data_IF_501100884761
#
_entry.id   IF_501100884761
#
_cell.length_a   1.000
_cell.length_b   1.000
_cell.length_c   1.000
_cell.angle_alpha   90.00
_cell.angle_beta   90.00
_cell.angle_gamma   90.00
#
_symmetry.space_group_name_H-M   'P 1'
#
loop_
_entity.id
_entity.type
_entity.pdbx_description
1 polymer ?
#
# COMPACT_ATOMS: atom_id res chain seq x y z
N UNK A 1 -20.28 0.92 -19.64
CA UNK A 1 -20.13 0.10 -18.74
C UNK A 1 -21.73 -0.49 -18.30
N UNK A 2 -22.20 -1.69 -18.75
CA UNK A 2 -23.72 -2.26 -18.24
C UNK A 2 -24.13 -2.28 -17.50
N UNK A 3 -24.36 -1.28 -16.64
CA UNK A 3 -25.14 -1.53 -15.40
C UNK A 3 -25.95 -2.87 -14.79
N UNK A 4 -26.26 -3.52 -15.97
CA UNK A 4 -27.25 -4.17 -15.85
C UNK A 4 -25.93 -5.90 -15.26
N UNK A 5 -25.36 -5.95 -15.77
CA UNK A 5 -24.83 -6.90 -15.51
C UNK A 5 -24.21 -6.58 -13.87
N UNK A 6 -23.93 -5.52 -13.97
CA UNK A 6 -23.41 -5.33 -12.31
C UNK A 6 -24.09 -5.33 -11.56
N UNK A 7 -25.15 -4.58 -11.50
CA UNK A 7 -26.57 -5.18 -10.83
C UNK A 7 -27.25 -6.73 -10.38
N UNK A 8 -27.30 -7.19 -11.82
CA UNK A 8 -27.13 -9.15 -11.24
C UNK A 8 -26.22 -9.33 -10.65
N UNK A 9 -24.74 -9.08 -10.92
CA UNK A 9 -23.74 -10.06 -10.08
C UNK A 9 -24.03 -9.48 -8.69
N UNK A 10 -23.86 -8.15 -8.28
CA UNK A 10 -24.47 -7.53 -7.08
C UNK A 10 -25.73 -8.52 -6.43
N UNK A 11 -26.58 -8.26 -7.18
CA UNK A 11 -27.50 -9.32 -6.51
C UNK A 11 -27.68 -10.82 -6.43
N UNK A 12 -27.18 -11.69 -6.70
CA UNK A 12 -26.53 -12.72 -6.38
C UNK A 12 -24.87 -12.77 -5.50
N UNK A 13 -24.74 -12.20 -5.16
CA UNK A 13 -23.35 -12.21 -4.41
C UNK A 13 -23.81 -11.52 -2.56
N UNK A 14 -23.65 -10.19 -2.66
CA UNK A 14 -23.96 -9.39 -1.46
C UNK A 14 -25.36 -9.01 -1.45
N UNK A 15 -26.07 -8.91 -1.87
CA UNK A 15 -27.49 -8.75 -1.66
C UNK A 15 -28.41 -9.57 -0.98
N UNK A 16 -27.96 -10.59 -0.83
CA UNK A 16 -28.74 -11.72 0.51
C UNK A 16 -28.41 -10.71 1.68
N UNK A 17 -26.46 -11.17 1.73
CA UNK A 17 -26.64 -10.67 2.93
C UNK A 17 -26.32 -9.74 3.37
N UNK A 18 -26.10 -8.87 2.88
CA UNK A 18 -26.77 -6.95 3.09
C UNK A 18 -28.08 -6.95 3.56
N UNK A 19 -29.45 -7.64 2.97
CA UNK A 19 -30.98 -7.27 3.21
C UNK A 19 -30.70 -8.67 3.97
N UNK A 20 -30.51 -9.01 4.63
CA UNK A 20 -30.37 -9.79 5.79
C UNK A 20 -30.24 -9.58 7.01
N UNK A 21 -28.78 -8.62 6.59
CA UNK A 21 -28.42 -7.97 7.85
C UNK A 21 -28.99 -6.54 8.38
N UNK A 22 -29.28 -6.41 7.06
CA UNK A 22 -30.60 -4.80 7.31
C UNK A 22 -31.62 -4.82 7.89
N UNK A 23 -32.51 -5.72 7.44
CA UNK A 23 -33.86 -6.61 7.91
C UNK A 23 -33.27 -6.98 9.14
N UNK A 24 -32.72 -7.77 10.08
CA UNK A 24 -31.87 -8.24 10.92
C UNK A 24 -32.09 -6.73 12.02
N UNK A 25 -31.34 -5.90 11.81
CA UNK A 25 -30.82 -4.97 11.95
C UNK A 25 -32.30 -3.50 12.69
N UNK A 26 -33.59 -4.02 11.64
CA UNK A 26 -34.77 -3.20 11.29
C UNK A 26 -35.35 -4.00 12.43
N UNK A 27 -35.49 -5.13 12.59
CA UNK A 27 -36.13 -5.96 13.44
C UNK A 27 -35.77 -5.99 14.85
N UNK A 28 -34.43 -6.12 15.28
CA UNK A 28 -34.03 -6.10 16.57
C UNK A 28 -34.30 -4.61 17.07
N UNK A 29 -34.22 -3.33 16.15
CA UNK A 29 -34.46 -2.16 16.68
C UNK A 29 -35.71 -1.93 16.87
N UNK A 30 -36.69 -2.23 15.76
CA UNK A 30 -37.99 -2.31 16.10
C UNK A 30 -38.86 -2.71 17.37
N UNK A 31 -37.98 -4.28 17.94
CA UNK A 31 -38.30 -4.99 18.71
C UNK A 31 -37.70 -4.28 20.29
N UNK A 32 -36.71 -3.73 20.31
CA UNK A 32 -35.82 -2.98 21.25
C UNK A 32 -37.31 -1.55 21.42
N UNK A 33 -37.39 -0.79 20.59
CA UNK A 33 -38.68 0.52 21.26
C UNK A 33 -39.83 -0.22 21.38
N UNK A 34 -40.57 -1.22 21.03
CA UNK A 34 -41.84 -2.15 21.02
C UNK A 34 -41.65 -2.01 22.59
N UNK A 35 -40.12 -3.08 23.06
CA UNK A 35 -39.98 -3.33 24.62
C UNK A 35 -39.93 -2.04 25.41
N UNK A 36 -39.70 -1.34 24.97
CA UNK A 36 -39.52 0.48 25.74
C UNK A 36 -40.23 0.93 25.94
N UNK A 37 -41.55 0.79 24.87
CA UNK A 37 -42.83 1.73 25.22
C UNK A 37 -44.07 0.58 26.06
N UNK A 38 -42.95 -0.51 26.51
CA UNK A 38 -44.26 -1.57 26.85
C UNK A 38 -45.52 -1.99 26.22
N UNK A 39 -45.14 -2.21 25.07
CA UNK A 39 -46.35 -2.48 24.12
C UNK A 39 -46.15 -3.92 23.72
N UNK A 40 -44.59 -4.66 24.04
CA UNK A 40 -44.33 -6.13 23.73
C UNK A 40 -44.05 -6.64 25.29
N UNK A 41 -44.59 -7.59 26.14
CA UNK A 41 -44.64 -8.43 26.89
C UNK A 41 -43.72 -9.60 26.74
N UNK A 42 -42.63 -9.49 26.14
CA UNK A 42 -41.60 -10.61 25.82
C UNK A 42 -41.24 -11.27 27.55
N UNK A 43 -41.78 -12.08 27.66
CA UNK A 43 -41.13 -12.66 28.94
C UNK A 43 -39.32 -12.54 28.80
N UNK A 44 -39.19 -12.30 29.71
CA UNK A 44 -37.31 -13.36 30.13
C UNK A 44 -36.66 -11.72 29.52
N UNK A 45 -35.62 -10.91 30.51
CA UNK A 45 -33.90 -10.18 30.42
C UNK A 45 -33.46 -10.88 29.60
N UNK A 46 -33.54 -12.62 29.23
CA UNK A 46 -32.42 -13.69 28.63
C UNK A 46 -32.92 -13.14 26.94
N UNK A 47 -33.89 -13.00 26.77
CA UNK A 47 -34.33 -12.32 25.14
C UNK A 47 -33.66 -11.22 24.48
N UNK A 48 -34.08 -10.24 25.66
CA UNK A 48 -33.33 -8.87 25.40
C UNK A 48 -31.61 -8.88 25.39
N UNK A 49 -30.78 -9.73 26.37
CA UNK A 49 -29.27 -9.48 26.34
C UNK A 49 -28.98 -10.47 24.81
N UNK A 50 -29.68 -11.50 24.68
CA UNK A 50 -29.31 -12.17 23.50
C UNK A 50 -29.59 -11.30 21.79
N UNK A 51 -30.17 -9.99 22.37
CA UNK A 51 -30.53 -9.25 21.39
C UNK A 51 -28.95 -8.36 20.75
N UNK A 52 -28.62 -7.74 22.11
CA UNK A 52 -26.88 -7.11 21.84
C UNK A 52 -26.22 -8.10 21.44
N UNK A 53 -26.20 -9.88 21.68
CA UNK A 53 -25.22 -10.37 20.89
C UNK A 53 -25.21 -10.44 19.50
N UNK A 54 -26.29 -10.42 18.79
CA UNK A 54 -26.86 -10.25 17.34
C UNK A 54 -26.39 -8.76 16.85
N UNK A 55 -26.41 -7.75 17.89
CA UNK A 55 -25.21 -6.52 17.03
C UNK A 55 -23.85 -7.19 16.70
N UNK A 56 -23.33 -7.69 16.89
CA UNK A 56 -21.92 -8.29 16.74
C UNK A 56 -22.00 -8.89 15.71
N UNK A 57 -23.11 -9.30 14.49
CA UNK A 57 -23.41 -9.55 13.48
C UNK A 57 -22.95 -8.34 12.04
N UNK A 58 -23.32 -7.34 12.67
CA UNK A 58 -22.50 -5.67 11.82
C UNK A 58 -20.73 -5.64 11.46
N UNK A 59 -20.65 -6.64 12.22
CA UNK A 59 -19.23 -6.82 12.24
C UNK A 59 -19.00 -7.46 10.50
N UNK A 60 -19.73 -8.44 10.31
CA UNK A 60 -19.88 -9.44 9.22
C UNK A 60 -19.79 -8.45 8.11
N UNK A 61 -20.16 -6.69 7.96
CA UNK A 61 -19.57 -5.68 7.44
C UNK A 61 -18.49 -5.42 6.88
N UNK A 62 -17.39 -5.55 7.90
CA UNK A 62 -16.28 -5.28 7.59
C UNK A 62 -15.53 -6.73 6.57
N UNK A 63 -15.96 -7.17 6.56
CA UNK A 63 -15.69 -8.52 5.36
C UNK A 63 -16.07 -7.76 4.13
N UNK A 64 -16.04 -6.70 4.14
CA UNK A 64 -16.83 -6.34 2.51
C UNK A 64 -16.00 -5.25 2.52
N UNK A 65 -15.13 -4.55 3.44
CA UNK A 65 -14.42 -3.64 3.71
C UNK A 65 -13.08 -4.16 3.06
N UNK A 66 -12.78 -5.25 3.44
CA UNK A 66 -11.55 -5.88 2.84
C UNK A 66 -11.45 -6.24 1.27
N UNK A 67 -12.74 -6.09 0.36
CA UNK A 67 -12.94 -6.17 -0.78
C UNK A 67 -12.93 -4.45 -1.47
N UNK A 68 -12.75 -3.46 -1.06
CA UNK A 68 -12.56 -2.07 -1.25
C UNK A 68 -11.55 -1.89 -1.17
N UNK A 69 -10.87 -2.76 -0.23
CA UNK A 69 -9.50 -2.53 0.30
C UNK A 69 -8.76 -3.10 -0.78
N UNK A 70 -8.66 -4.51 -1.78
CA UNK A 70 -8.17 -4.65 -2.64
C UNK A 70 -8.58 -3.78 -4.14
N UNK A 71 -9.82 -3.39 -3.93
CA UNK A 71 -9.51 -2.71 -5.23
C UNK A 71 -8.53 -1.47 -5.45
N UNK A 72 -8.58 -1.19 -4.24
CA UNK A 72 -7.85 0.28 -4.12
C UNK A 72 -6.09 0.25 -3.79
N UNK A 73 -5.88 -1.58 -3.49
CA UNK A 73 -4.62 -1.83 -3.50
C UNK A 73 -3.92 -2.11 -5.02
N UNK A 74 -4.89 -2.84 -5.69
CA UNK A 74 -4.77 -2.62 -6.99
C UNK A 74 -3.97 -1.93 -8.08
N UNK A 75 -4.34 -0.24 -7.64
CA UNK A 75 -3.94 0.81 -7.90
C UNK A 75 -2.46 1.24 -7.76
N UNK A 76 -2.07 0.72 -6.63
CA UNK A 76 -0.71 0.49 -6.04
C UNK A 76 0.17 0.20 -6.80
N UNK A 77 1.03 1.21 -7.62
CA UNK A 77 2.09 0.85 -8.55
C UNK A 77 3.29 0.16 -8.01
N UNK A 78 3.49 0.72 -6.53
CA UNK A 78 5.12 0.36 -5.69
C UNK A 78 4.76 -0.52 -5.17
N UNK A 79 5.95 -1.63 -5.06
CA UNK A 79 5.85 -2.74 -4.22
C UNK A 79 5.86 -2.30 -3.15
N UNK A 80 6.43 -1.66 -2.77
CA UNK A 80 6.92 -1.21 -1.09
C UNK A 80 5.39 -0.93 -0.69
N UNK A 81 5.29 0.16 -0.61
CA UNK A 81 3.70 0.48 -0.74
C UNK A 81 2.54 -0.66 -0.57
N UNK A 82 3.00 -1.51 -1.73
CA UNK A 82 1.59 -2.65 -1.77
C UNK A 82 1.98 -3.14 -0.42
N UNK A 83 3.48 -3.75 -0.33
CA UNK A 83 3.83 -4.40 0.87
C UNK A 83 3.11 -3.84 2.41
N UNK A 84 3.68 -2.33 2.68
CA UNK A 84 3.08 -1.71 3.96
C UNK A 84 1.90 -1.87 3.98
N UNK A 85 0.62 -1.88 2.91
CA UNK A 85 -0.52 -1.92 3.10
C UNK A 85 -1.23 -3.49 3.42
N UNK A 86 -0.37 -4.21 3.10
CA UNK A 86 -0.34 -5.77 3.36
C UNK A 86 -0.36 -5.82 5.17
N UNK A 87 0.79 -5.22 5.60
CA UNK A 87 1.23 -5.53 7.22
C UNK A 87 0.27 -4.55 7.75
N UNK A 88 -0.08 -3.72 7.12
CA UNK A 88 -0.92 -2.15 7.83
C UNK A 88 -2.86 -3.25 8.12
N UNK A 89 -3.20 -3.49 6.92
CA UNK A 89 -4.49 -4.53 7.08
C UNK A 89 -4.24 -5.56 7.86
N UNK A 90 -3.32 -6.00 7.93
CA UNK A 90 -2.90 -7.33 8.77
C UNK A 90 -2.96 -6.87 10.48
N UNK A 91 -2.49 -5.29 10.71
CA UNK A 91 -2.95 -4.96 12.25
C UNK A 91 -4.05 -4.55 12.46
N UNK A 92 -4.92 -3.74 11.73
CA UNK A 92 -6.09 -3.60 11.95
C UNK A 92 -7.08 -4.79 11.96
N UNK A 93 -6.80 -6.06 11.32
CA UNK A 93 -7.43 -7.00 11.46
C UNK A 93 -7.42 -7.85 12.96
N UNK A 94 -5.77 -8.04 13.32
CA UNK A 94 -5.67 -8.50 14.72
C UNK A 94 -6.68 -7.21 15.72
N UNK A 95 -6.17 -6.01 15.74
CA UNK A 95 -6.96 -5.12 16.68
C UNK A 95 -8.01 -5.57 16.69
N UNK A 96 -9.05 -5.63 15.48
CA UNK A 96 -10.48 -5.89 15.36
C UNK A 96 -10.72 -7.39 16.60
N UNK A 97 -9.44 -8.40 16.38
CA UNK A 97 -9.79 -9.70 17.01
C UNK A 97 -9.82 -9.70 18.64
N UNK A 98 -8.77 -8.60 18.71
CA UNK A 98 -8.34 -8.21 20.53
C UNK A 98 -10.03 -7.74 21.25
N UNK A 99 -10.18 -6.45 20.12
CA UNK A 99 -11.53 -6.04 20.72
C UNK A 99 -12.60 -6.88 20.25
N UNK A 100 -12.78 -7.76 19.78
CA UNK A 100 -13.97 -8.79 20.07
C UNK A 100 -13.67 -9.88 21.35
N UNK A 101 -12.32 -9.84 21.01
CA UNK A 101 -12.10 -11.23 22.47
C UNK A 101 -12.16 -10.06 24.05
N UNK A 102 -11.82 -9.00 23.59
CA UNK A 102 -11.99 -8.12 25.12
C UNK A 102 -13.67 -8.00 25.43
N UNK A 103 -13.98 -7.60 24.31
CA UNK A 103 -15.84 -7.38 24.63
C UNK A 103 -16.42 -8.60 25.07
N UNK A 104 -16.10 -9.86 24.57
CA UNK A 104 -16.55 -11.02 24.86
C UNK A 104 -16.29 -11.64 26.33
N UNK A 105 -14.80 -11.02 26.71
CA UNK A 105 -14.46 -11.73 27.99
C UNK A 105 -15.07 -10.49 29.09
N UNK A 106 -15.64 -8.82 28.69
CA UNK A 106 -16.13 -8.31 29.69
C UNK A 106 -17.71 -8.90 29.33
N UNK A 107 -18.77 -9.32 28.66
CA UNK A 107 -19.93 -10.11 28.63
C UNK A 107 -19.31 -11.33 29.57
N UNK A 108 -18.63 -12.24 29.32
CA UNK A 108 -18.83 -13.40 30.75
C UNK A 108 -18.56 -12.80 31.83
N UNK A 109 -17.76 -12.13 32.22
CA UNK A 109 -17.64 -11.52 33.22
C UNK A 109 -19.12 -10.35 34.08
N UNK A 110 -19.51 -9.84 33.35
CA UNK A 110 -21.33 -9.85 33.25
C UNK A 110 -22.59 -10.87 33.34
N UNK A 111 -22.28 -11.74 32.70
CA UNK A 111 -23.20 -12.76 33.05
C UNK A 111 -23.75 -13.45 33.74
N UNK A 112 -23.06 -13.19 35.24
CA UNK A 112 -22.91 -14.34 36.17
C UNK A 112 -22.77 -13.27 37.78
N UNK A 113 -23.77 -12.01 36.94
CA UNK A 113 -23.07 -11.13 38.59
C UNK A 113 -24.23 -11.25 39.40
N UNK A 114 -24.57 -11.99 39.72
CA UNK A 114 -25.52 -12.53 41.10
C UNK A 114 -25.05 -13.12 42.21
N UNK A 115 -23.27 -13.91 41.63
CA UNK A 115 -22.48 -14.43 42.51
C UNK A 115 -21.16 -13.49 42.71
N UNK A 116 -20.80 -13.29 43.95
CA UNK A 116 -19.39 -12.69 44.58
C UNK A 116 -18.18 -12.59 43.21
N UNK A 117 -18.18 -13.77 42.93
CA UNK A 117 -16.40 -13.97 42.28
C UNK A 117 -16.00 -14.35 41.00
N UNK A 118 -17.01 -13.03 40.70
CA UNK A 118 -16.27 -12.63 39.04
C UNK A 118 -15.35 -11.59 39.08
N UNK A 119 -14.38 -11.59 37.97
CA UNK A 119 -12.72 -11.00 37.94
C UNK A 119 -13.61 -9.31 37.38
N UNK A 120 -14.55 -9.60 37.29
CA UNK A 120 -15.46 -7.74 37.42
C UNK A 120 -15.73 -7.43 38.70
N UNK A 121 -15.94 -8.42 39.34
CA UNK A 121 -16.60 -8.12 41.19
C UNK A 121 -15.06 -7.62 41.81
N UNK A 122 -14.23 -8.60 41.54
CA UNK A 122 -12.74 -8.64 42.14
C UNK A 122 -11.79 -7.62 41.57
N UNK A 123 -12.42 -6.75 40.75
CA UNK A 123 -11.31 -5.91 40.48
C UNK A 123 -12.38 -4.43 41.01
N UNK A 124 -13.60 -4.25 41.35
CA UNK A 124 -14.10 -3.42 41.26
C UNK A 124 -14.63 -2.38 40.24
N UNK A 125 -15.05 -3.18 39.42
CA UNK A 125 -14.61 -1.93 38.30
C UNK A 125 -16.30 -1.51 38.02
N UNK A 126 -17.35 -1.81 38.43
CA UNK A 126 -18.61 -1.42 38.12
C UNK A 126 -18.94 -0.16 39.10
N UNK A 127 -17.76 0.32 40.24
CA UNK A 127 -17.52 1.68 40.30
C UNK A 127 -16.93 2.73 39.40
N UNK A 128 -15.77 2.32 38.55
CA UNK A 128 -14.96 3.05 37.91
C UNK A 128 -15.23 3.72 36.59
N UNK A 129 -16.77 2.78 36.27
CA UNK A 129 -17.14 3.66 35.16
C UNK A 129 -16.70 2.47 33.79
N UNK A 130 -17.70 2.81 32.22
CA UNK A 130 -17.53 1.30 31.57
C UNK A 130 -16.50 1.76 30.63
N UNK A 131 -15.54 3.43 30.22
CA UNK A 131 -14.00 3.01 29.68
C UNK A 131 -13.46 2.58 30.05
N UNK A 132 -13.08 2.66 31.67
CA UNK A 132 -11.83 2.20 32.43
C UNK A 132 -11.91 0.25 32.45
N UNK A 133 -13.67 -0.54 32.51
CA UNK A 133 -13.41 -1.71 32.46
C UNK A 133 -13.07 -2.18 31.38
N UNK A 134 -13.18 -1.18 29.77
CA UNK A 134 -13.57 -1.08 28.44
C UNK A 134 -11.68 -1.78 28.40
N UNK A 135 -11.28 -0.96 28.56
CA UNK A 135 -9.64 -0.70 28.40
C UNK A 135 -8.85 -1.42 29.32
N UNK A 136 -9.37 -2.06 30.55
CA UNK A 136 -9.20 -3.11 31.25
C UNK A 136 -9.28 -4.31 30.79
N UNK A 137 -10.20 -4.96 30.02
CA UNK A 137 -10.39 -5.79 29.32
C UNK A 137 -9.56 -5.56 28.21
N UNK A 138 -10.00 -4.52 27.06
CA UNK A 138 -9.08 -4.81 26.12
C UNK A 138 -7.32 -4.99 26.25
N UNK A 139 -6.90 -4.48 27.34
CA UNK A 139 -5.63 -4.73 27.93
C UNK A 139 -5.46 -6.03 28.30
N UNK A 140 -6.06 -7.11 28.89
CA UNK A 140 -5.48 -8.53 28.90
C UNK A 140 -6.18 -8.98 27.94
N UNK A 141 -7.15 -8.89 26.85
CA UNK A 141 -6.79 -9.37 25.44
C UNK A 141 -5.61 -9.44 24.62
N UNK A 142 -4.45 -7.79 25.01
CA UNK A 142 -3.38 -7.51 24.71
C UNK A 142 -2.80 -8.84 24.72
N UNK A 143 -2.77 -8.97 26.08
CA UNK A 143 -1.79 -9.79 27.20
C UNK A 143 -2.19 -11.38 26.59
N UNK A 144 -2.94 -11.44 26.14
CA UNK A 144 -3.31 -12.92 25.47
C UNK A 144 -2.46 -13.18 24.15
N UNK A 145 -1.94 -12.15 23.46
CA UNK A 145 -0.92 -12.62 22.58
C UNK A 145 -0.17 -12.17 22.51
N UNK A 146 0.85 -10.96 23.60
CA UNK A 146 2.14 -10.87 23.82
C UNK A 146 2.21 -10.79 25.60
N UNK A 147 3.06 -12.56 25.87
CA UNK A 147 3.01 -12.35 26.96
C UNK A 147 3.43 -11.45 28.36
N UNK A 148 2.03 -10.46 28.88
CA UNK A 148 2.47 -9.74 29.57
C UNK A 148 2.09 -9.66 30.82
N UNK A 149 2.77 -9.34 32.13
CA UNK A 149 1.93 -9.80 33.57
C UNK A 149 0.77 -8.65 33.28
N UNK A 150 -0.30 -9.66 33.82
CA UNK A 150 -1.55 -8.53 34.10
C UNK A 150 -2.10 -8.93 35.25
N UNK A 151 -3.30 -8.17 36.51
CA UNK A 151 -3.71 -8.48 37.19
C UNK A 151 -4.91 -9.11 37.43
N UNK A 152 -5.58 -9.55 36.07
CA UNK A 152 -6.64 -9.33 35.80
C UNK A 152 -6.59 -10.95 35.43
N UNK A 153 -7.26 -11.84 36.25
CA UNK A 153 -7.12 -13.17 36.91
C UNK A 153 -8.69 -13.95 36.36
N UNK A 154 -8.92 -14.94 35.92
CA UNK A 154 -10.02 -15.69 35.95
C UNK A 154 -10.55 -16.42 37.14
N UNK A 155 -11.54 -15.90 37.39
CA UNK A 155 -12.26 -16.43 38.95
C UNK A 155 -12.83 -17.95 38.81
N UNK A 156 -13.71 -17.74 37.95
CA UNK A 156 -14.46 -18.98 37.34
C UNK A 156 -14.05 -19.97 35.84
N UNK A 157 -14.57 -21.11 37.18
CA UNK A 157 -14.23 -22.23 35.31
C UNK A 157 -14.92 -22.03 34.09
N UNK A 158 -15.58 -21.47 34.07
CA UNK A 158 -16.14 -20.49 32.63
C UNK A 158 -14.98 -19.48 32.09
N UNK A 159 -14.77 -18.63 32.87
CA UNK A 159 -13.71 -17.29 32.51
C UNK A 159 -12.31 -18.12 32.37
N UNK A 160 -12.14 -19.39 32.71
CA UNK A 160 -11.04 -20.12 32.65
C UNK A 160 -10.87 -21.26 31.85
N UNK A 161 -11.84 -21.31 31.44
CA UNK A 161 -12.36 -22.43 29.49
C UNK A 161 -11.69 -20.81 28.63
N UNK A 162 -13.03 -20.31 28.81
CA UNK A 162 -12.36 -19.34 27.82
C UNK A 162 -11.08 -18.72 27.75
N UNK A 163 -10.19 -18.48 28.75
CA UNK A 163 -8.72 -17.91 28.95
C UNK A 163 -8.22 -19.02 28.00
N UNK A 164 -8.46 -20.38 28.54
CA UNK A 164 -7.64 -21.25 27.59
C UNK A 164 -7.70 -21.24 26.29
N UNK A 165 -9.02 -21.26 25.82
CA UNK A 165 -9.55 -21.17 24.67
C UNK A 165 -8.78 -20.10 23.73
N UNK A 166 -8.78 -19.09 24.42
CA UNK A 166 -8.29 -17.54 23.53
C UNK A 166 -6.52 -18.00 23.49
N UNK A 167 -5.59 -18.41 24.64
CA UNK A 167 -4.19 -18.56 24.37
C UNK A 167 -4.16 -19.33 23.36
N UNK A 168 -4.74 -20.26 23.29
CA UNK A 168 -4.24 -21.51 22.15
C UNK A 168 -4.95 -21.15 21.01
N UNK A 169 -5.58 -20.05 20.78
CA UNK A 169 -6.10 -19.65 19.36
C UNK A 169 -4.70 -18.35 19.01
N UNK A 170 -4.71 -17.83 20.39
CA UNK A 170 -3.85 -16.51 19.95
C UNK A 170 -2.69 -17.19 19.48
N UNK A 171 -1.58 -18.01 20.32
CA UNK A 171 -0.57 -18.71 20.18
C UNK A 171 -0.67 -18.48 18.73
N UNK A 172 -1.76 -19.99 18.36
CA UNK A 172 -1.24 -19.87 16.56
C UNK A 172 -1.27 -18.30 15.29
N UNK A 173 -2.49 -17.73 15.84
CA UNK A 173 -2.72 -16.38 15.37
C UNK A 173 -1.13 -15.49 15.96
N UNK A 174 -0.74 -15.67 16.77
CA UNK A 174 0.73 -14.39 16.70
C UNK A 174 1.87 -14.96 15.88
N UNK A 175 1.79 -16.52 15.69
CA UNK A 175 3.03 -16.92 15.40
C UNK A 175 2.74 -16.93 13.19
N UNK A 176 1.34 -17.17 13.16
CA UNK A 176 0.92 -16.72 11.50
C UNK A 176 0.98 -14.84 11.51
N UNK A 177 1.26 -14.49 12.43
CA UNK A 177 1.55 -12.73 12.28
C UNK A 177 2.73 -12.42 11.98
N UNK A 178 3.68 -13.07 13.10
CA UNK A 178 5.09 -12.96 13.13
C UNK A 178 5.53 -13.10 11.18
N UNK A 179 5.10 -14.31 11.49
CA UNK A 179 5.54 -15.10 9.78
C UNK A 179 5.08 -13.96 8.56
N UNK A 180 3.95 -13.32 8.43
CA UNK A 180 3.93 -12.72 7.80
C UNK A 180 4.51 -11.33 7.53
N UNK A 181 4.86 -10.98 9.19
CA UNK A 181 5.77 -9.81 9.28
C UNK A 181 7.20 -9.88 8.30
N UNK A 182 7.98 -11.14 8.99
CA UNK A 182 9.17 -11.58 8.76
C UNK A 182 9.06 -11.70 6.76
N UNK A 183 8.28 -12.41 6.65
CA UNK A 183 8.35 -12.58 5.02
C UNK A 183 8.35 -11.26 4.80
N UNK A 184 7.08 -10.36 4.72
CA UNK A 184 7.10 -8.41 4.16
C UNK A 184 8.51 -7.99 4.09
N UNK A 185 9.48 -8.05 5.28
CA UNK A 185 10.60 -7.28 5.61
C UNK A 185 11.74 -8.07 4.80
N UNK A 186 11.27 -9.99 4.54
CA UNK A 186 12.52 -10.29 3.67
C UNK A 186 12.03 -9.84 2.39
N UNK A 187 11.02 -9.73 1.62
CA UNK A 187 10.80 -8.88 0.28
C UNK A 187 11.27 -7.74 0.29
N UNK A 188 10.84 -6.93 1.16
CA UNK A 188 11.63 -5.67 1.55
C UNK A 188 12.89 -5.68 0.97
N UNK A 189 14.13 -6.61 1.80
CA UNK A 189 15.63 -6.57 1.71
C UNK A 189 15.40 -7.26 0.25
N UNK A 190 14.81 -8.27 -0.53
CA UNK A 190 15.40 -8.81 -1.51
C UNK A 190 15.09 -7.47 -2.42
N UNK A 191 14.37 -6.68 -2.48
CA UNK A 191 14.13 -5.55 -3.72
C UNK A 191 15.22 -4.67 -4.01
N UNK A 192 15.91 -4.76 -2.81
CA UNK A 192 17.13 -4.02 -2.04
C UNK A 192 18.12 -4.73 -2.22
N UNK A 193 18.64 -6.17 -2.47
CA UNK A 193 19.41 -7.19 -2.03
C UNK A 193 20.48 -6.72 -3.43
N UNK A 194 19.97 -7.10 -5.03
CA UNK A 194 20.71 -6.36 -6.16
C UNK A 194 21.49 -5.60 -5.80
N UNK A 195 20.79 -4.40 -5.30
CA UNK A 195 21.77 -2.74 -5.68
C UNK A 195 22.25 -2.89 -4.04
N UNK A 196 22.16 -3.46 -3.44
CA UNK A 196 23.48 -3.55 -2.18
C UNK A 196 24.23 -4.47 -2.56
N UNK A 197 24.58 -5.76 -3.43
CA UNK A 197 25.28 -6.61 -3.74
C UNK A 197 26.48 -6.10 -4.78
N UNK A 198 25.88 -5.24 -5.87
CA UNK A 198 26.69 -4.16 -6.55
C UNK A 198 27.35 -3.57 -5.85
N UNK A 199 26.92 -2.87 -4.54
CA UNK A 199 27.59 -2.03 -3.20
C UNK A 199 28.22 -2.36 -3.17
N UNK A 200 28.39 -3.72 -2.98
CA UNK A 200 29.77 -4.64 -2.23
C UNK A 200 30.70 -5.02 -3.01
N UNK A 201 30.30 -5.58 -4.57
CA UNK A 201 31.20 -5.79 -5.33
C UNK A 201 32.29 -4.59 -5.48
N UNK A 202 31.81 -3.47 -5.43
CA UNK A 202 32.29 -2.40 -6.04
C UNK A 202 33.32 -1.63 -4.56
N UNK A 203 32.67 -1.79 -3.40
CA UNK A 203 33.86 -1.88 -2.15
C UNK A 203 35.11 -2.83 -2.62
N UNK A 204 34.41 -4.53 -2.72
CA UNK A 204 35.65 -4.83 -2.83
C UNK A 204 36.51 -4.69 -4.02
N UNK A 205 36.40 -4.15 -4.91
CA UNK A 205 37.06 -3.91 -5.89
C UNK A 205 37.96 -2.71 -5.67
N UNK A 206 37.59 -1.56 -4.80
CA UNK A 206 38.20 -0.46 -4.22
C UNK A 206 39.23 -0.89 -3.34
N UNK A 207 38.60 -2.26 -2.38
CA UNK A 207 39.59 -2.82 -1.58
C UNK A 207 40.88 -3.74 -1.89
N UNK A 208 40.10 -4.37 -3.40
CA UNK A 208 40.98 -5.09 -3.67
C UNK A 208 42.47 -3.85 -4.33
N UNK A 209 42.01 -3.05 -5.35
CA UNK A 209 42.98 -2.10 -6.21
C UNK A 209 44.09 -0.83 -5.25
N UNK A 210 43.38 -1.20 -3.78
CA UNK A 210 44.19 -0.04 -2.73
C UNK A 210 43.80 1.38 -3.39
N UNK A 211 42.53 1.52 -3.42
CA UNK A 211 41.67 2.73 -4.06
C UNK A 211 41.74 4.03 -2.96
N UNK A 212 42.43 5.15 -3.28
CA UNK A 212 42.58 6.29 -2.06
C UNK A 212 40.97 6.74 -1.23
N UNK A 213 41.01 6.60 0.01
CA UNK A 213 39.76 6.91 0.70
C UNK A 213 38.87 8.16 -0.07
N UNK A 214 39.98 9.37 -0.07
CA UNK A 214 39.09 10.45 -0.73
C UNK A 214 38.48 10.18 -1.90
N UNK A 215 39.01 9.37 -2.71
CA UNK A 215 38.30 9.42 -4.13
C UNK A 215 37.62 7.97 -4.08
N UNK A 216 37.07 7.09 -3.18
CA UNK A 216 36.30 6.23 -2.45
C UNK A 216 34.78 7.01 -2.19
N UNK A 217 35.12 8.18 -1.00
CA UNK A 217 34.21 8.65 -0.96
C UNK A 217 33.41 9.97 -2.00
N UNK A 218 34.40 10.33 -2.86
CA UNK A 218 33.95 10.95 -3.98
C UNK A 218 32.99 9.95 -5.09
N UNK A 219 33.40 8.79 -5.34
CA UNK A 219 32.79 7.92 -5.97
C UNK A 219 31.61 7.45 -5.40
N UNK A 220 31.08 7.94 -4.31
CA UNK A 220 30.41 7.08 -3.18
C UNK A 220 29.50 7.89 -2.89
N UNK A 221 29.58 9.60 -3.11
CA UNK A 221 28.61 10.45 -2.90
C UNK A 221 28.93 10.78 -4.91
N UNK A 222 28.83 10.63 -5.78
CA UNK A 222 28.47 10.91 -6.73
C UNK A 222 27.33 9.59 -6.69
N UNK A 223 27.65 8.30 -6.63
CA UNK A 223 26.89 6.88 -7.39
C UNK A 223 25.29 7.34 -5.85
N UNK A 224 25.57 7.27 -4.80
CA UNK A 224 24.43 8.10 -4.01
C UNK A 224 23.51 9.23 -5.09
N UNK A 225 24.38 10.24 -5.18
CA UNK A 225 23.39 11.55 -5.95
C UNK A 225 22.74 10.82 -6.88
N UNK A 226 23.50 10.08 -7.74
CA UNK A 226 22.63 9.48 -9.77
C UNK A 226 21.84 8.66 -8.42
N UNK A 227 21.78 8.13 -8.03
CA UNK A 227 20.66 6.50 -7.03
C UNK A 227 19.75 7.37 -6.48
N UNK A 228 19.46 7.94 -6.01
CA UNK A 228 18.30 9.19 -5.47
C UNK A 228 17.84 9.89 -6.61
N UNK A 229 18.65 10.24 -7.66
CA UNK A 229 17.77 10.68 -9.05
C UNK A 229 17.12 9.68 -9.79
N UNK A 230 17.78 8.81 -9.98
CA UNK A 230 17.36 6.92 -10.82
C UNK A 230 16.82 6.60 -10.31
N UNK A 231 16.23 6.43 -8.98
CA UNK A 231 15.78 5.63 -8.14
C UNK A 231 13.95 6.24 -8.33
N UNK A 232 14.12 7.60 -9.44
CA UNK A 232 13.02 7.95 -9.66
C UNK A 232 12.41 7.27 -11.29
N UNK A 233 13.08 6.73 -11.68
CA UNK A 233 13.37 6.60 -13.31
C UNK A 233 13.57 5.21 -14.06
N UNK A 234 12.48 4.42 -13.87
CA UNK A 234 12.45 3.21 -14.69
C UNK A 234 12.67 3.26 -16.22
N UNK A 235 13.62 2.76 -16.86
CA UNK A 235 13.64 3.12 -18.40
C UNK A 235 12.54 2.19 -18.97
N UNK A 236 11.82 2.23 -20.06
CA UNK A 236 10.74 1.44 -20.54
C UNK A 236 11.97 -0.10 -21.09
N UNK A 237 12.87 -0.10 -21.35
CA UNK A 237 13.63 -0.93 -22.10
C UNK A 237 14.22 -1.66 -21.01
N UNK A 238 14.56 -1.63 -19.77
CA UNK A 238 14.64 -2.20 -18.45
C UNK A 238 13.48 -3.25 -18.00
N UNK A 239 11.93 -2.90 -18.46
CA UNK A 239 11.01 -3.54 -18.13
C UNK A 239 10.52 -5.07 -19.50
N UNK A 240 10.92 -5.98 -19.15
CA UNK A 240 11.10 -6.92 -20.22
C UNK A 240 9.40 -7.13 -20.08
N UNK A 241 8.62 -7.39 -19.33
CA UNK A 241 7.30 -7.25 -19.45
C UNK A 241 6.43 -6.64 -20.53
N UNK A 242 6.77 -5.05 -20.38
CA UNK A 242 6.46 -4.40 -21.37
C UNK A 242 5.97 -4.83 -23.04
N UNK A 243 7.06 -5.52 -23.04
CA UNK A 243 7.15 -6.51 -24.31
C UNK A 243 6.19 -7.31 -25.31
N UNK A 244 5.07 -7.88 -23.62
CA UNK A 244 4.09 -8.75 -23.81
C UNK A 244 2.68 -7.56 -24.09
N UNK A 245 2.69 -6.42 -24.14
CA UNK A 245 1.80 -5.68 -24.25
C UNK A 245 1.85 -5.44 -26.04
N UNK A 246 0.12 -5.38 -25.85
CA UNK A 246 -0.27 -4.97 -27.46
C UNK A 246 0.04 -4.08 -28.54
N UNK A 247 0.56 -3.71 -29.05
CA UNK A 247 0.84 -2.62 -29.76
C UNK A 247 0.48 -1.49 -29.47
N UNK A 248 -0.86 -0.98 -29.18
CA UNK A 248 -1.81 0.09 -28.90
C UNK A 248 -1.63 0.92 -28.24
N UNK A 249 -1.48 -0.23 -26.77
CA UNK A 249 -0.94 -0.49 -25.14
C UNK A 249 0.20 0.40 -25.33
N UNK A 250 1.44 -0.09 -26.07
CA UNK A 250 3.06 0.47 -25.74
C UNK A 250 3.03 2.16 -26.10
N UNK A 251 1.77 2.56 -27.22
CA UNK A 251 1.86 3.22 -28.04
C UNK A 251 1.09 4.15 -26.76
N UNK A 252 -0.13 4.30 -26.22
CA UNK A 252 -0.71 5.08 -25.64
C UNK A 252 0.21 5.34 -23.91
N UNK A 253 0.86 3.89 -23.71
CA UNK A 253 1.98 4.59 -22.63
C UNK A 253 3.05 5.08 -23.13
N UNK A 254 3.45 5.05 -24.16
CA UNK A 254 4.60 6.19 -24.97
C UNK A 254 4.37 7.49 -24.75
N UNK A 255 3.03 7.68 -25.47
CA UNK A 255 2.25 8.83 -25.34
C UNK A 255 2.45 9.69 -23.87
N UNK A 256 1.62 9.00 -23.03
CA UNK A 256 1.41 9.11 -21.70
C UNK A 256 2.58 9.78 -21.08
N UNK A 257 3.97 9.26 -21.10
CA UNK A 257 5.55 9.48 -20.66
C UNK A 257 5.84 10.25 -21.30
N UNK A 258 5.94 10.33 -22.50
CA UNK A 258 6.69 11.65 -23.02
C UNK A 258 5.71 12.58 -23.55
N UNK A 259 4.99 13.11 -23.84
CA UNK A 259 4.19 13.72 -24.10
C UNK A 259 4.79 14.80 -23.59
N UNK A 260 4.69 15.49 -21.86
CA UNK A 260 4.92 15.98 -21.22
C UNK A 260 6.05 16.81 -22.02
N UNK A 261 7.38 16.31 -22.50
CA UNK A 261 8.55 16.74 -22.53
C UNK A 261 8.78 17.12 -24.15
N UNK A 262 8.12 15.86 -24.92
CA UNK A 262 8.38 16.24 -26.35
C UNK A 262 7.28 17.32 -27.21
N UNK A 263 6.14 17.34 -26.38
CA UNK A 263 5.53 18.51 -26.94
C UNK A 263 5.59 19.83 -26.37
N UNK A 264 7.14 19.82 -25.57
CA UNK A 264 7.50 21.25 -25.54
C UNK A 264 7.80 21.80 -27.23
N UNK A 265 8.15 20.86 -28.21
CA UNK A 265 8.19 21.33 -29.53
C UNK A 265 7.45 21.69 -30.14
N UNK A 266 7.20 22.68 -30.93
CA UNK A 266 5.96 23.62 -31.26
C UNK A 266 5.31 22.46 -32.65
N UNK A 267 6.39 21.80 -33.78
CA UNK A 267 6.14 21.13 -34.46
C UNK A 267 5.44 19.47 -33.71
N UNK A 268 5.98 19.20 -32.76
CA UNK A 268 5.42 17.60 -32.53
C UNK A 268 4.01 18.23 -31.90
N UNK A 269 3.82 19.03 -30.67
CA UNK A 269 2.52 19.44 -30.42
C UNK A 269 1.57 20.12 -31.47
N UNK A 270 1.74 20.57 -32.35
CA UNK A 270 1.05 20.66 -33.57
C UNK A 270 0.74 19.67 -34.40
N UNK A 271 1.84 18.59 -34.64
CA UNK A 271 1.57 17.40 -35.22
C UNK A 271 0.75 16.64 -34.81
N UNK A 272 0.99 16.70 -33.44
CA UNK A 272 0.08 15.38 -32.66
C UNK A 272 -1.34 16.32 -32.32
N UNK A 273 -1.49 17.03 -32.50
CA UNK A 273 -3.44 18.18 -32.62
C UNK A 273 -3.51 17.41 -33.73
N UNK A 274 -2.70 17.41 -35.02
CA UNK A 274 -3.25 17.19 -36.37
C UNK A 274 -3.34 16.02 -36.99
N UNK A 275 -2.70 15.47 -36.35
CA UNK A 275 -2.42 14.12 -36.38
C UNK A 275 -2.64 12.15 -35.76
N UNK A 276 -3.23 12.31 -34.25
CA UNK A 276 -3.26 12.00 -33.01
C UNK A 276 -3.06 10.43 -33.54
N UNK A 277 -3.36 9.54 -34.39
CA UNK A 277 -2.97 7.89 -34.37
C UNK A 277 -1.87 8.21 -35.02
N UNK A 278 -1.08 9.03 -35.22
CA UNK A 278 0.33 8.57 -36.04
C UNK A 278 1.20 9.27 -35.20
N UNK A 279 1.25 10.34 -34.41
CA UNK A 279 2.33 11.25 -33.76
C UNK A 279 2.18 9.91 -32.35
N UNK A 280 1.64 8.83 -32.35
CA UNK A 280 1.60 8.10 -31.47
C UNK A 280 2.86 6.64 -31.64
N UNK A 281 3.03 6.61 -33.06
CA UNK A 281 3.97 6.49 -33.63
C UNK A 281 5.87 6.69 -33.22
N UNK A 282 5.15 7.84 -33.33
CA UNK A 282 6.71 8.80 -32.30
C UNK A 282 7.04 9.26 -31.18
N UNK A 283 5.99 8.94 -30.31
CA UNK A 283 6.05 8.70 -29.26
C UNK A 283 6.86 7.35 -28.34
N UNK A 284 6.17 5.86 -29.28
CA UNK A 284 6.89 4.76 -29.09
C UNK A 284 8.19 4.45 -29.54
N UNK A 285 8.61 5.49 -30.85
CA UNK A 285 10.32 5.37 -30.86
C UNK A 285 10.98 6.69 -30.23
N UNK A 286 10.66 7.21 -29.16
CA UNK A 286 11.28 7.94 -28.25
C UNK A 286 11.64 7.37 -27.04
N UNK A 287 12.75 7.33 -26.69
CA UNK A 287 13.91 6.52 -25.86
C UNK A 287 14.52 7.60 -24.82
N UNK A 288 13.86 6.74 -23.04
CA UNK A 288 14.80 7.61 -22.20
C UNK A 288 16.22 7.21 -22.11
N UNK A 289 17.08 8.36 -21.87
CA UNK A 289 18.33 8.10 -21.32
C UNK A 289 19.04 9.18 -20.14
N UNK A 290 19.95 8.32 -19.52
CA UNK A 290 20.15 9.43 -17.82
C UNK A 290 22.21 9.29 -18.28
N UNK A 291 21.97 10.21 -18.03
CA UNK A 291 23.65 11.35 -18.36
C UNK A 291 24.17 11.37 -16.90
N UNK A 292 25.56 10.90 -16.35
CA UNK A 292 25.69 10.62 -15.03
C UNK A 292 26.36 12.41 -15.15
N UNK A 293 26.54 13.54 -13.71
CA UNK A 293 27.14 14.45 -13.99
C UNK A 293 28.65 14.55 -14.80
N UNK A 294 28.97 15.46 -15.61
CA UNK A 294 30.18 15.39 -16.13
C UNK A 294 30.37 14.58 -17.57
N UNK A 295 29.70 14.20 -17.77
CA UNK A 295 29.45 12.83 -18.90
C UNK A 295 29.21 14.10 -19.99
N UNK A 296 30.14 13.53 -21.36
CA UNK A 296 29.38 14.44 -22.76
C UNK A 296 28.34 13.47 -23.07
N UNK A 297 27.39 13.97 -23.51
CA UNK A 297 26.29 13.13 -24.58
C UNK A 297 26.76 12.92 -26.14
N UNK A 298 27.53 14.05 -26.59
CA UNK A 298 27.49 14.07 -27.98
C UNK A 298 28.72 14.68 -27.94
N UNK A 299 29.64 14.95 -29.28
CA UNK A 299 31.09 15.96 -29.26
C UNK A 299 30.90 16.39 -30.19
N UNK A 300 31.51 17.65 -30.83
CA UNK A 300 31.72 18.09 -32.21
C UNK A 300 32.29 17.09 -32.71
N UNK A 301 32.43 17.02 -33.97
CA UNK A 301 32.44 16.04 -35.53
C UNK A 301 32.16 15.10 -35.50
N UNK A 302 30.97 14.51 -34.47
CA UNK A 302 30.51 13.01 -34.80
C UNK A 302 29.10 13.50 -35.66
N UNK A 303 28.72 12.28 -36.28
CA UNK A 303 27.64 12.23 -36.51
C UNK A 303 26.34 12.16 -35.62
N UNK A 304 25.47 13.09 -35.82
CA UNK A 304 24.38 13.69 -34.83
C UNK A 304 23.30 12.54 -35.39
N UNK A 305 22.90 11.72 -34.32
CA UNK A 305 21.99 10.53 -35.03
C UNK A 305 20.36 10.64 -34.25
N UNK A 306 20.20 11.67 -33.31
CA UNK A 306 19.27 11.89 -32.34
C UNK A 306 19.13 13.28 -32.26
N UNK A 307 17.81 14.03 -31.83
CA UNK A 307 17.16 15.04 -31.45
C UNK A 307 16.90 14.58 -29.60
N UNK A 308 17.58 15.62 -28.72
CA UNK A 308 17.15 15.23 -27.48
C UNK A 308 16.82 16.25 -26.97
N UNK A 309 15.78 16.08 -25.96
CA UNK A 309 14.61 16.85 -24.61
C UNK A 309 15.35 16.34 -23.72
N UNK A 310 15.58 17.44 -22.63
CA UNK A 310 16.10 17.39 -21.59
C UNK A 310 14.59 17.42 -20.70
N UNK A 311 14.50 15.96 -20.07
CA UNK A 311 13.28 15.94 -19.12
C UNK A 311 13.59 16.27 -17.51
N UNK A 312 14.89 16.39 -16.88
CA UNK A 312 15.34 16.85 -16.13
C UNK A 312 17.33 17.04 -15.73
N UNK A 313 17.10 17.76 -14.37
CA UNK A 313 18.71 18.59 -14.51
C UNK A 313 19.06 19.64 -15.27
N UNK A 314 20.46 19.90 -15.71
CA UNK A 314 20.86 21.08 -16.04
C UNK A 314 22.50 20.35 -17.33
N UNK A 315 22.36 20.95 -18.87
CA UNK A 315 23.34 20.51 -19.32
C UNK A 315 23.65 22.14 -20.05
N UNK A 316 24.86 21.77 -20.35
CA UNK A 316 25.72 23.13 -21.29
C UNK A 316 26.04 22.42 -22.52
N UNK A 317 25.26 22.86 -23.39
CA UNK A 317 25.71 23.43 -24.43
C UNK A 317 26.14 24.40 -25.52
N UNK A 318 27.13 24.07 -26.45
CA UNK A 318 28.64 24.58 -26.82
C UNK A 318 28.40 24.16 -28.80
N UNK A 319 27.91 25.18 -29.29
CA UNK A 319 27.93 25.41 -30.77
C UNK A 319 29.33 26.33 -30.96
N UNK A 320 29.45 25.40 -31.65
CA UNK A 320 31.16 26.32 -33.01
C UNK A 320 30.85 27.81 -32.54
N UNK A 321 32.01 28.64 -32.15
CA UNK A 321 32.17 30.00 -31.36
C UNK A 321 31.04 30.34 -30.65
N UNK A 322 29.96 30.05 -30.44
CA UNK A 322 29.41 30.56 -29.84
C UNK A 322 29.43 30.59 -28.28
N UNK A 323 28.80 31.36 -27.18
CA UNK A 323 29.09 31.17 -25.47
C UNK A 323 28.08 29.93 -25.17
N UNK A 324 28.76 28.71 -24.25
CA UNK A 324 28.60 28.24 -23.51
C UNK A 324 26.78 28.22 -23.23
N UNK A 325 25.89 27.73 -24.09
CA UNK A 325 23.97 27.82 -23.74
C UNK A 325 23.70 27.23 -22.40
N UNK A 326 23.11 27.01 -21.62
CA UNK A 326 22.27 26.65 -20.32
C UNK A 326 21.38 25.81 -20.99
N UNK A 327 21.46 24.80 -20.79
CA UNK A 327 19.82 24.15 -21.25
C UNK A 327 19.14 23.61 -19.65
N UNK A 328 17.95 24.09 -20.04
CA UNK A 328 17.09 23.60 -18.57
C UNK A 328 15.85 22.85 -18.96
N UNK A 329 15.30 22.42 -18.26
CA UNK A 329 14.35 21.37 -18.39
C UNK A 329 12.83 21.54 -19.28
N UNK A 330 12.66 20.96 -20.65
CA UNK A 330 11.36 21.41 -21.12
C UNK A 330 12.27 21.99 -22.79
N UNK A 331 13.37 22.13 -22.78
CA UNK A 331 14.16 22.48 -24.16
C UNK A 331 14.81 21.52 -24.51
N UNK A 332 15.32 21.66 -25.56
CA UNK A 332 15.53 20.10 -26.85
C UNK A 332 17.03 21.15 -27.24
N UNK A 333 17.82 19.96 -27.90
CA UNK A 333 18.93 20.15 -28.38
C UNK A 333 19.37 18.55 -29.51
N UNK A 334 20.24 20.08 -30.66
CA UNK A 334 20.99 18.32 -31.74
C UNK A 334 18.96 18.49 -32.62
N UNK A 335 18.23 19.40 -32.55
CA UNK A 335 17.35 19.54 -33.20
C UNK A 335 17.83 19.38 -35.08
N UNK A 336 18.99 19.79 -35.69
CA UNK A 336 19.25 19.67 -36.87
C UNK A 336 19.04 18.08 -37.44
N UNK A 337 19.52 17.17 -36.41
CA UNK A 337 19.58 15.78 -36.65
C UNK A 337 18.78 14.95 -37.32
N UNK A 338 17.26 16.03 -36.18
CA UNK A 338 15.66 15.76 -36.86
C UNK A 338 15.37 15.93 -38.48
N UNK A 339 16.01 17.00 -38.74
CA UNK A 339 15.64 17.33 -40.14
C UNK A 339 16.73 16.75 -41.30
N UNK A 340 17.64 16.59 -40.91
CA UNK A 340 19.16 16.36 -41.81
C UNK A 340 19.58 14.68 -41.80
N UNK A 341 19.52 14.21 -42.77
CA UNK A 341 20.08 12.89 -42.67
C UNK A 341 21.74 13.69 -42.59
N UNK A 342 22.75 13.16 -41.39
CA UNK A 342 24.25 12.84 -41.13
C UNK A 342 25.14 14.01 -42.23
N UNK A 343 25.43 14.86 -42.57
CA UNK A 343 26.51 15.53 -42.43
C UNK A 343 26.67 16.74 -41.89
N UNK A 344 27.12 17.09 -40.88
CA UNK A 344 27.61 18.64 -40.15
C UNK A 344 29.23 18.22 -39.49
#
# INVERSE_FOLDING_TARGET
MRVSKIARHYAMTWLPVDLLLVLLDWTLNALLLLSDDGIADFGSGVFLEKVHYLRLLRLLRLLKATSIISVLSDRIQSETMRILVRVLKLLVFIMLIKHLIACSWYAVGINDLEREDTWVKANDLKGKGKVYAYTTALHWSITQFTPASMEVVPMKELERSFTIVVIVSAMVIFSSFISTITNAMTQLRNLNSERNAELVKLRCFFSDHKVSASLVARISSCIHQSNKLAGSRVHSEDVSILELLPVSLKCDLAEEVFAPTLCAHPFILAWGEYYPRESKRLFLAARSSSLGAKHELFNTGHVAESMYFLSSGAMVYIRDDERPARVSPGQWLAEPAFWINGSM
#
